data_IF_586034184492
#
_entry.id   IF_586034184492
#
_cell.length_a   1.000
_cell.length_b   1.000
_cell.length_c   1.000
_cell.angle_alpha   90.00
_cell.angle_beta   90.00
_cell.angle_gamma   90.00
#
_symmetry.space_group_name_H-M   'P 1'
#
loop_
_entity.id
_entity.type
_entity.pdbx_description
1 polymer ?
#
# COMPACT_ATOMS: atom_id res chain seq x y z
N UNK A 1 16.35 -22.20 -29.93
CA UNK A 1 17.27 -23.48 -29.30
C UNK A 1 17.93 -23.24 -27.50
N UNK A 2 18.38 -21.88 -27.64
CA UNK A 2 18.87 -20.81 -26.34
C UNK A 2 17.91 -21.29 -25.03
N UNK A 3 16.69 -21.26 -25.36
CA UNK A 3 15.75 -21.69 -24.38
C UNK A 3 15.18 -22.75 -23.67
N UNK A 4 15.47 -23.90 -24.88
CA UNK A 4 14.92 -25.59 -24.82
C UNK A 4 16.84 -25.77 -23.82
N UNK A 5 17.85 -25.49 -23.69
CA UNK A 5 18.92 -25.90 -23.09
C UNK A 5 18.62 -25.20 -21.83
N UNK A 6 17.81 -24.09 -21.66
CA UNK A 6 17.68 -22.95 -20.08
C UNK A 6 16.93 -23.79 -19.81
N UNK A 7 16.05 -24.21 -20.17
CA UNK A 7 14.76 -25.71 -19.27
C UNK A 7 15.44 -26.78 -19.00
N UNK A 8 16.47 -27.16 -19.84
CA UNK A 8 16.82 -28.45 -19.67
C UNK A 8 17.97 -28.43 -19.08
N UNK A 9 18.87 -27.29 -18.42
CA UNK A 9 19.56 -27.37 -16.97
C UNK A 9 18.68 -26.56 -15.75
N UNK A 10 17.51 -26.15 -15.66
CA UNK A 10 16.66 -25.91 -14.35
C UNK A 10 15.73 -27.55 -14.14
N UNK A 11 15.52 -27.88 -15.16
CA UNK A 11 15.03 -29.72 -15.01
C UNK A 11 16.47 -30.79 -14.22
N UNK A 12 17.70 -30.37 -14.52
CA UNK A 12 18.90 -31.21 -14.31
C UNK A 12 18.51 -30.76 -12.66
N UNK A 13 18.81 -29.40 -12.44
CA UNK A 13 19.03 -28.82 -10.99
C UNK A 13 17.91 -29.21 -9.99
N UNK A 14 16.28 -29.08 -10.53
CA UNK A 14 15.26 -29.64 -9.69
C UNK A 14 15.36 -31.20 -9.64
N UNK A 15 15.85 -32.19 -10.76
CA UNK A 15 15.86 -33.10 -10.55
C UNK A 15 16.90 -33.94 -9.09
N UNK A 16 18.21 -32.89 -9.27
CA UNK A 16 19.42 -33.09 -8.46
C UNK A 16 18.87 -32.56 -7.14
N UNK A 17 17.97 -31.12 -6.75
CA UNK A 17 17.35 -31.47 -5.33
C UNK A 17 16.25 -32.49 -4.85
N UNK A 18 15.48 -33.53 -6.01
CA UNK A 18 14.32 -33.77 -5.46
C UNK A 18 14.99 -35.12 -5.22
N UNK A 19 15.78 -35.95 -5.73
CA UNK A 19 16.80 -37.21 -5.51
C UNK A 19 17.74 -36.90 -3.98
N UNK A 20 17.28 -35.70 -3.36
CA UNK A 20 18.25 -35.00 -2.12
C UNK A 20 17.58 -35.65 -0.59
N UNK A 21 15.88 -35.47 -1.27
CA UNK A 21 15.00 -36.04 -0.24
C UNK A 21 15.33 -37.46 0.47
N UNK A 22 14.43 -37.41 1.36
CA UNK A 22 14.29 -38.55 2.55
C UNK A 22 13.53 -39.77 2.04
N UNK A 23 13.91 -40.79 1.56
CA UNK A 23 12.45 -42.04 1.15
C UNK A 23 11.28 -41.80 1.63
N UNK A 24 11.15 -41.34 3.08
CA UNK A 24 9.80 -41.57 3.80
C UNK A 24 8.97 -40.40 3.01
N UNK A 25 9.58 -39.27 2.66
CA UNK A 25 9.19 -37.80 1.62
C UNK A 25 8.39 -38.30 0.45
N UNK A 26 9.22 -39.15 -0.05
CA UNK A 26 8.74 -40.02 -1.82
C UNK A 26 7.51 -40.58 -1.91
N UNK A 27 7.39 -41.84 -0.45
CA UNK A 27 6.43 -42.60 -0.01
C UNK A 27 5.29 -42.18 -0.06
N UNK A 28 5.17 -40.80 0.72
CA UNK A 28 3.89 -40.13 1.31
C UNK A 28 3.39 -39.21 0.00
N UNK A 29 4.24 -39.01 -1.21
CA UNK A 29 3.32 -38.60 -2.18
C UNK A 29 3.11 -39.85 -2.95
N UNK A 30 3.71 -40.74 -3.32
CA UNK A 30 3.14 -41.86 -3.89
C UNK A 30 1.24 -42.53 -3.63
N UNK A 31 1.29 -41.91 -2.12
CA UNK A 31 -0.41 -41.75 -2.00
C UNK A 31 -1.42 -40.73 -2.40
N UNK A 32 -1.01 -39.64 -3.44
CA UNK A 32 -1.37 -38.70 -3.81
C UNK A 32 -1.70 -38.88 -5.62
N UNK A 33 -1.12 -39.91 -6.02
CA UNK A 33 -1.66 -40.70 -7.37
C UNK A 33 -2.95 -40.77 -7.90
N UNK A 34 -3.74 -39.93 -8.20
CA UNK A 34 -5.13 -40.16 -8.67
C UNK A 34 -5.43 -41.09 -9.50
N UNK A 35 -6.68 -41.53 -9.66
CA UNK A 35 -6.79 -43.40 -9.81
C UNK A 35 -7.27 -42.67 -12.07
N UNK A 36 -6.53 -43.84 -12.15
CA UNK A 36 -5.95 -43.67 -13.83
C UNK A 36 -7.51 -42.93 -14.79
N UNK A 37 -8.78 -42.75 -14.29
CA UNK A 37 -9.84 -41.77 -14.86
C UNK A 37 -9.04 -40.27 -14.73
N UNK A 38 -9.02 -40.04 -13.81
CA UNK A 38 -8.32 -38.70 -13.44
C UNK A 38 -7.64 -38.16 -14.29
N UNK A 39 -6.24 -39.06 -14.50
CA UNK A 39 -5.01 -38.93 -15.39
C UNK A 39 -5.48 -38.64 -16.88
N UNK A 40 -6.91 -39.22 -17.38
CA UNK A 40 -7.08 -39.37 -18.95
C UNK A 40 -7.33 -38.38 -19.10
N UNK A 41 -8.55 -37.44 -18.33
CA UNK A 41 -9.12 -36.43 -18.26
C UNK A 41 -8.07 -35.15 -18.44
N UNK A 42 -7.26 -35.16 -17.88
CA UNK A 42 -6.04 -33.85 -17.61
C UNK A 42 -4.93 -34.17 -18.55
N UNK A 43 -4.74 -35.27 -19.09
CA UNK A 43 -4.24 -35.21 -20.46
C UNK A 43 -4.86 -34.49 -21.89
N UNK A 44 -6.27 -34.96 -21.82
CA UNK A 44 -7.02 -34.33 -23.17
C UNK A 44 -6.85 -32.93 -22.90
N UNK A 45 -6.24 -32.12 -22.43
CA UNK A 45 -6.48 -30.85 -22.61
C UNK A 45 -5.20 -29.86 -22.86
N UNK A 46 -4.20 -30.77 -23.40
CA UNK A 46 -2.52 -30.18 -23.97
C UNK A 46 -1.60 -30.53 -23.59
N UNK A 47 -1.08 -31.74 -23.29
CA UNK A 47 0.58 -32.38 -23.54
C UNK A 47 0.61 -32.16 -24.90
N UNK A 48 1.59 -32.04 -25.38
CA UNK A 48 2.03 -32.66 -27.23
C UNK A 48 2.27 -34.21 -26.84
N UNK A 49 1.79 -34.79 -27.87
CA UNK A 49 2.24 -36.25 -28.21
C UNK A 49 3.55 -36.74 -28.25
N UNK A 50 4.67 -35.56 -28.27
CA UNK A 50 5.96 -36.51 -27.87
C UNK A 50 6.30 -36.82 -26.93
N UNK A 51 5.63 -36.76 -26.03
CA UNK A 51 6.25 -37.27 -24.28
C UNK A 51 5.98 -38.22 -23.93
N UNK A 52 6.40 -39.62 -23.54
CA UNK A 52 6.09 -41.06 -22.95
C UNK A 52 5.65 -40.83 -21.38
N UNK A 53 5.01 -41.75 -21.37
CA UNK A 53 3.79 -41.96 -20.18
C UNK A 53 4.07 -41.44 -18.77
N UNK A 54 5.73 -41.15 -18.43
CA UNK A 54 6.54 -41.08 -17.41
C UNK A 54 6.46 -39.80 -17.31
N UNK A 55 6.91 -38.70 -18.61
CA UNK A 55 7.32 -37.53 -18.28
C UNK A 55 6.11 -36.82 -18.30
N UNK A 56 4.76 -37.27 -19.14
CA UNK A 56 3.14 -36.45 -18.95
C UNK A 56 2.80 -36.47 -17.04
N UNK A 57 3.28 -37.74 -16.38
CA UNK A 57 3.17 -37.80 -14.66
C UNK A 57 4.15 -37.33 -13.95
N UNK A 58 5.06 -36.70 -14.43
CA UNK A 58 6.45 -35.65 -14.00
C UNK A 58 5.73 -34.30 -14.21
N UNK A 59 5.35 -33.80 -14.92
CA UNK A 59 4.62 -32.46 -15.50
C UNK A 59 3.13 -32.20 -14.50
N UNK A 60 2.04 -32.92 -14.48
CA UNK A 60 1.28 -33.42 -13.60
C UNK A 60 1.61 -32.98 -12.11
N UNK A 61 2.62 -33.84 -11.74
CA UNK A 61 2.71 -33.58 -10.13
C UNK A 61 3.82 -32.38 -10.01
N UNK A 62 4.45 -32.08 -11.10
CA UNK A 62 4.83 -30.30 -11.12
C UNK A 62 3.84 -29.47 -10.75
N UNK A 63 2.66 -29.42 -11.78
CA UNK A 63 1.18 -28.86 -11.72
C UNK A 63 0.77 -28.14 -10.55
N UNK A 64 0.63 -29.88 -9.83
CA UNK A 64 -0.30 -30.01 -8.51
C UNK A 64 0.83 -29.70 -7.41
N UNK A 65 2.23 -29.14 -7.47
CA UNK A 65 3.09 -28.88 -6.48
C UNK A 65 3.13 -27.46 -6.52
N UNK A 66 3.17 -26.69 -7.88
CA UNK A 66 3.43 -25.44 -7.79
C UNK A 66 1.65 -25.14 -8.06
N UNK A 67 0.73 -25.53 -8.36
CA UNK A 67 -0.20 -24.85 -8.07
C UNK A 67 -1.00 -25.17 -6.50
N UNK A 68 -0.67 -26.46 -5.77
CA UNK A 68 -0.55 -26.25 -4.46
C UNK A 68 0.14 -24.77 -3.59
N UNK A 69 1.21 -24.82 -3.79
CA UNK A 69 2.21 -23.81 -3.69
C UNK A 69 1.96 -22.38 -4.01
N UNK A 70 1.36 -22.10 -5.37
CA UNK A 70 0.66 -21.01 -5.53
C UNK A 70 -0.86 -20.41 -4.44
N UNK A 71 -1.55 -22.21 -4.34
CA UNK A 71 -2.98 -21.86 -3.39
C UNK A 71 -2.19 -21.72 -2.40
N UNK A 72 -0.92 -22.02 -1.76
CA UNK A 72 -0.61 -21.42 -0.46
C UNK A 72 -0.25 -20.31 -0.32
N UNK A 73 0.59 -19.90 -1.52
CA UNK A 73 0.74 -18.21 -0.54
C UNK A 73 -0.52 -17.10 -1.17
N UNK A 74 -1.42 -18.00 -1.69
CA UNK A 74 -2.42 -17.27 -2.15
C UNK A 74 -3.62 -17.32 -1.06
N UNK A 75 -3.21 -18.02 0.16
CA UNK A 75 -3.48 -18.03 1.67
C UNK A 75 -3.19 -16.74 2.47
N UNK A 76 -2.17 -16.01 2.33
CA UNK A 76 -1.89 -14.94 2.64
C UNK A 76 -2.79 -14.17 1.75
N UNK A 77 -3.75 -14.02 1.17
CA UNK A 77 -4.23 -12.99 0.40
C UNK A 77 -5.86 -12.64 0.36
N UNK A 78 -5.53 -11.31 1.04
CA UNK A 78 -7.26 -10.35 0.97
C UNK A 78 -8.26 -11.42 2.21
N UNK A 79 -8.33 -10.95 3.42
CA UNK A 79 -9.30 -11.01 4.07
C UNK A 79 -10.43 -10.25 3.46
N UNK A 80 -11.36 -11.13 3.03
CA UNK A 80 -12.51 -9.93 2.00
C UNK A 80 -13.08 -8.80 2.75
N UNK A 81 -13.19 -7.71 2.55
CA UNK A 81 -13.52 -6.40 3.65
C UNK A 81 -15.28 -7.05 3.56
N UNK A 82 -15.71 -6.86 5.18
CA UNK A 82 -16.69 -7.01 5.44
C UNK A 82 -17.86 -6.58 4.88
N UNK A 83 -18.65 -7.83 4.21
CA UNK A 83 -19.64 -7.61 3.20
C UNK A 83 -20.89 -7.76 3.98
N UNK A 84 -21.40 -7.96 4.87
CA UNK A 84 -23.37 -8.39 5.55
C UNK A 84 -23.69 -7.41 4.58
N UNK A 85 -24.73 -7.58 4.56
CA UNK A 85 -25.64 -6.16 3.63
C UNK A 85 -26.36 -5.52 4.90
N UNK A 86 -26.27 -5.69 6.02
CA UNK A 86 -27.21 -4.74 7.23
C UNK A 86 -25.31 -3.50 7.24
N UNK A 87 -24.64 -4.47 7.27
CA UNK A 87 -23.07 -3.34 7.45
C UNK A 87 -23.02 -2.36 5.98
N UNK A 88 -23.24 -2.85 4.96
CA UNK A 88 -22.85 -2.30 3.63
C UNK A 88 -23.70 -1.21 3.87
N UNK A 89 -25.13 -1.04 4.14
CA UNK A 89 -26.40 -0.39 3.96
C UNK A 89 -25.81 0.97 4.79
N UNK A 90 -25.60 0.64 5.97
CA UNK A 90 -25.06 1.36 7.29
C UNK A 90 -23.67 2.07 6.74
N UNK A 91 -22.71 1.16 6.28
CA UNK A 91 -21.65 2.70 5.49
C UNK A 91 -22.18 3.17 4.32
N UNK A 92 -23.20 2.55 3.66
CA UNK A 92 -24.12 3.87 2.53
C UNK A 92 -25.06 4.96 3.07
N UNK A 93 -25.62 4.88 4.03
CA UNK A 93 -26.15 5.28 5.11
C UNK A 93 -25.20 6.75 5.98
N UNK A 94 -24.14 6.30 6.13
CA UNK A 94 -22.95 7.27 6.96
C UNK A 94 -22.56 8.08 5.83
N UNK A 95 -21.88 7.29 4.14
CA UNK A 95 -22.23 8.41 3.07
C UNK A 95 -23.20 9.56 2.82
N UNK A 96 -24.35 8.73 3.07
CA UNK A 96 -25.38 9.96 2.80
C UNK A 96 -25.38 10.93 4.15
N UNK A 97 -24.80 10.90 5.16
CA UNK A 97 -25.01 11.89 6.02
C UNK A 97 -23.91 12.52 5.91
N UNK A 98 -22.98 12.12 5.43
CA UNK A 98 -21.40 13.19 5.76
C UNK A 98 -21.95 13.91 4.07
N UNK A 99 -22.24 13.32 2.81
CA UNK A 99 -22.66 14.72 2.16
C UNK A 99 -23.66 15.77 2.46
N UNK A 100 -24.03 15.33 2.94
CA UNK A 100 -25.49 16.56 3.77
C UNK A 100 -24.66 17.54 5.50
N UNK A 101 -23.34 16.86 5.42
CA UNK A 101 -23.13 17.78 6.91
C UNK A 101 -22.90 17.36 7.94
N UNK A 102 -23.93 15.72 8.03
CA UNK A 102 -23.94 15.32 9.73
C UNK A 102 -23.35 13.99 9.65
N UNK A 103 -22.33 14.81 10.21
CA UNK A 103 -20.77 13.86 10.86
C UNK A 103 -21.70 13.16 12.02
N UNK A 104 -22.13 13.37 13.25
CA UNK A 104 -22.59 12.57 14.12
C UNK A 104 -23.13 11.23 13.67
N UNK A 105 -24.14 11.80 12.78
CA UNK A 105 -25.02 10.42 12.60
C UNK A 105 -23.97 9.24 11.67
N UNK A 106 -22.85 9.90 10.63
CA UNK A 106 -22.20 9.61 10.14
C UNK A 106 -21.48 8.60 10.79
N UNK A 107 -20.73 9.14 11.95
CA UNK A 107 -19.89 8.24 13.13
C UNK A 107 -20.94 7.37 13.94
N UNK A 108 -22.06 7.32 14.01
CA UNK A 108 -23.17 6.32 14.90
C UNK A 108 -23.85 5.32 13.39
N UNK A 109 -23.74 5.90 11.79
CA UNK A 109 -24.31 4.67 10.90
C UNK A 109 -22.50 3.59 10.66
N UNK A 110 -21.47 4.21 10.64
CA UNK A 110 -19.76 3.54 10.69
C UNK A 110 -20.26 2.31 12.11
N UNK A 111 -19.57 3.21 13.08
CA UNK A 111 -20.07 2.11 14.20
C UNK A 111 -21.07 1.37 14.17
N UNK A 112 -22.28 1.59 13.95
CA UNK A 112 -23.32 0.11 13.69
C UNK A 112 -22.92 -0.70 12.23
N UNK A 113 -22.05 -0.04 11.37
CA UNK A 113 -21.73 -0.89 10.36
C UNK A 113 -20.57 -1.89 10.97
N UNK A 114 -19.72 -1.28 11.66
CA UNK A 114 -18.58 -2.41 12.21
C UNK A 114 -19.38 -3.79 13.45
N UNK A 115 -20.63 -2.74 14.35
CA UNK A 115 -20.76 -3.82 14.75
C UNK A 115 -21.46 -5.12 14.32
N UNK A 116 -22.35 -4.71 13.14
CA UNK A 116 -23.19 -5.39 12.14
C UNK A 116 -21.92 -6.93 11.85
N UNK A 117 -21.07 -6.10 11.26
CA UNK A 117 -19.59 -6.94 10.05
C UNK A 117 -18.35 -6.43 11.01
N UNK A 118 -18.00 -7.04 12.08
CA UNK A 118 -16.49 -6.65 12.42
C UNK A 118 -14.87 -6.79 11.99
N UNK A 119 -15.43 -7.15 10.53
CA UNK A 119 -14.56 -7.11 9.30
C UNK A 119 -14.58 -5.62 8.72
N UNK A 120 -15.62 -5.30 8.63
CA UNK A 120 -15.51 -3.69 7.86
C UNK A 120 -15.14 -2.70 8.48
N UNK A 121 -13.27 -3.11 8.18
CA UNK A 121 -12.51 -2.46 8.81
C UNK A 121 -12.73 -1.17 7.75
N UNK A 122 -12.86 -0.93 6.88
CA UNK A 122 -13.31 0.50 6.14
C UNK A 122 -14.32 1.54 6.92
N UNK A 123 -15.28 1.10 7.35
CA UNK A 123 -16.16 1.45 8.21
C UNK A 123 -15.32 2.61 9.67
N UNK A 124 -14.98 1.41 10.24
CA UNK A 124 -13.38 2.13 11.52
C UNK A 124 -12.78 2.88 11.01
N UNK A 125 -11.98 2.79 9.42
CA UNK A 125 -11.32 3.96 9.14
C UNK A 125 -11.44 5.23 9.09
N UNK A 126 -13.01 5.03 8.02
CA UNK A 126 -14.02 6.85 7.86
C UNK A 126 -14.34 7.02 8.90
N UNK A 127 -14.69 6.22 9.62
CA UNK A 127 -14.52 7.12 11.15
C UNK A 127 -13.59 7.80 11.66
N UNK A 128 -12.47 7.02 11.19
CA UNK A 128 -11.66 7.49 11.95
C UNK A 128 -10.99 9.41 11.26
N UNK A 129 -11.06 8.80 9.86
CA UNK A 129 -11.19 10.41 8.96
C UNK A 129 -11.63 11.39 9.64
N UNK A 130 -13.67 11.07 9.89
CA UNK A 130 -14.23 12.26 10.15
C UNK A 130 -13.47 12.45 11.53
N UNK A 131 -13.42 11.70 12.64
CA UNK A 131 -12.82 12.04 13.84
C UNK A 131 -11.19 13.39 13.45
N UNK A 132 -10.47 12.77 12.79
CA UNK A 132 -9.37 13.69 11.99
C UNK A 132 -9.85 15.36 11.79
N UNK A 133 -11.41 15.23 11.02
CA UNK A 133 -11.62 16.44 10.66
C UNK A 133 -12.39 16.72 11.78
N UNK A 134 -12.88 16.06 12.76
CA UNK A 134 -12.57 17.04 14.39
C UNK A 134 -12.08 17.33 14.55
N UNK A 135 -11.08 16.96 14.76
CA UNK A 135 -9.63 17.05 15.37
C UNK A 135 -9.37 16.42 17.04
N UNK A 136 -10.34 15.34 16.83
CA UNK A 136 -10.25 14.40 17.62
C UNK A 136 -9.06 13.08 17.11
N UNK A 137 -7.55 13.78 17.93
CA UNK A 137 -6.35 13.22 16.99
C UNK A 137 -6.32 11.63 17.81
N UNK A 138 -6.75 11.52 18.84
CA UNK A 138 -6.71 9.87 19.90
C UNK A 138 -7.74 8.96 19.67
N UNK A 139 -9.34 9.83 18.75
CA UNK A 139 -10.12 9.03 18.42
C UNK A 139 -9.71 8.20 17.22
N UNK A 140 -9.49 9.17 16.35
CA UNK A 140 -8.71 8.49 15.05
C UNK A 140 -7.82 7.74 14.97
N UNK A 141 -6.76 8.02 15.99
CA UNK A 141 -5.79 6.82 16.12
C UNK A 141 -6.30 5.74 16.70
N UNK A 142 -7.12 5.51 17.49
CA UNK A 142 -8.04 4.07 18.01
C UNK A 142 -8.39 3.69 16.93
N UNK A 143 -9.09 4.56 16.43
CA UNK A 143 -9.77 3.78 14.62
C UNK A 143 -9.24 2.89 13.92
N UNK A 144 -8.12 3.95 13.26
CA UNK A 144 -6.74 3.33 12.29
C UNK A 144 -6.05 2.34 13.21
N UNK A 145 -6.35 2.13 14.40
CA UNK A 145 -5.16 0.61 15.37
C UNK A 145 -6.33 -0.18 15.04
N UNK A 146 -7.29 0.01 15.26
CA UNK A 146 -8.39 -0.53 15.14
C UNK A 146 -8.88 -1.25 13.50
N UNK A 147 -9.17 -0.69 12.40
CA UNK A 147 -8.83 -0.90 10.94
C UNK A 147 -7.57 -1.78 11.00
N UNK A 148 -5.89 -1.41 11.78
CA UNK A 148 -4.92 -2.01 10.95
C UNK A 148 -5.06 -3.54 11.82
N UNK A 149 -5.66 -3.63 12.81
CA UNK A 149 -5.51 -4.71 13.77
C UNK A 149 -6.67 -6.52 12.85
N UNK A 150 -7.37 -5.38 12.48
CA UNK A 150 -8.80 -6.52 11.50
C UNK A 150 -7.69 -6.81 9.64
N UNK A 151 -7.49 -5.40 9.53
CA UNK A 151 -6.68 -5.54 8.78
C UNK A 151 -5.05 -4.88 8.28
N UNK A 152 -3.76 -5.57 8.44
CA UNK A 152 -2.80 -5.55 8.68
C UNK A 152 -1.87 -4.82 7.46
N UNK A 153 -2.56 -5.62 6.35
CA UNK A 153 -2.34 -4.45 4.47
C UNK A 153 -3.32 -3.47 3.90
N UNK A 154 -3.90 -3.03 5.38
CA UNK A 154 -4.87 -1.76 4.63
C UNK A 154 -3.86 -0.08 5.09
N UNK A 155 -3.19 -0.67 4.33
CA UNK A 155 -1.91 1.02 4.41
C UNK A 155 -2.56 2.38 4.36
N UNK A 156 -3.14 2.45 3.89
CA UNK A 156 -4.01 3.92 4.28
C UNK A 156 -4.47 4.28 5.44
N UNK A 157 -4.90 3.14 6.43
CA UNK A 157 -4.88 3.45 7.91
C UNK A 157 -3.53 3.89 8.27
N UNK A 158 -2.90 2.97 7.88
CA UNK A 158 -1.36 3.33 8.67
C UNK A 158 -0.80 4.63 7.96
N UNK A 159 -0.86 5.00 6.89
CA UNK A 159 -0.57 6.43 6.08
C UNK A 159 -1.57 7.17 7.40
N UNK A 160 -3.18 7.67 7.17
CA UNK A 160 -3.47 8.35 7.96
C UNK A 160 -3.06 8.68 9.80
N UNK A 161 -2.92 7.41 10.54
CA UNK A 161 -2.28 7.01 11.44
C UNK A 161 -0.78 8.03 11.86
N UNK A 162 0.17 7.91 11.24
CA UNK A 162 1.56 8.57 10.54
C UNK A 162 1.06 10.37 10.26
N UNK A 163 -0.36 10.59 9.61
CA UNK A 163 -0.54 11.90 9.60
C UNK A 163 -1.37 12.33 11.35
N UNK A 164 -2.24 12.22 11.55
CA UNK A 164 -2.13 12.52 12.98
C UNK A 164 -1.28 12.53 13.89
N UNK A 165 -0.02 11.29 13.71
CA UNK A 165 0.90 11.37 15.24
C UNK A 165 2.25 12.22 14.25
N UNK A 166 2.01 12.87 13.46
CA UNK A 166 2.61 13.89 12.94
C UNK A 166 2.02 15.51 13.40
N UNK A 167 0.80 15.46 13.22
CA UNK A 167 -0.40 16.92 13.74
C UNK A 167 -0.10 16.68 15.29
N UNK A 168 0.22 15.06 15.96
CA UNK A 168 0.63 15.43 17.94
C UNK A 168 2.24 15.55 18.05
N UNK A 169 2.77 15.95 17.11
CA UNK A 169 4.16 16.11 17.03
C UNK A 169 5.16 14.75 17.44
N UNK A 170 4.70 13.66 17.34
CA UNK A 170 4.86 12.11 17.38
C UNK A 170 5.55 11.83 16.23
N UNK A 171 6.56 12.81 15.61
CA UNK A 171 7.55 12.62 14.31
C UNK A 171 8.04 11.32 14.09
N UNK A 172 8.80 10.98 15.28
CA UNK A 172 9.57 9.41 15.25
C UNK A 172 8.66 8.91 14.88
N UNK A 173 7.41 8.60 15.66
CA UNK A 173 6.57 7.40 15.15
C UNK A 173 5.68 7.19 13.59
N UNK A 174 6.06 8.73 13.45
CA UNK A 174 5.29 8.67 12.03
C UNK A 174 6.31 8.55 10.85
N UNK A 175 7.78 8.60 11.07
CA UNK A 175 8.58 7.93 10.24
C UNK A 175 8.60 6.79 10.10
N UNK A 176 8.61 6.44 11.17
CA UNK A 176 9.02 4.94 11.20
C UNK A 176 7.99 3.82 10.25
N UNK A 177 6.31 4.61 10.89
CA UNK A 177 5.94 3.79 9.92
C UNK A 177 5.72 3.87 8.36
N UNK A 178 5.78 5.51 7.95
CA UNK A 178 5.96 5.56 7.10
C UNK A 178 6.92 4.77 6.01
N UNK A 179 8.47 4.69 6.65
CA UNK A 179 9.46 3.75 6.43
C UNK A 179 8.50 2.40 6.46
N UNK A 180 8.52 1.51 7.40
CA UNK A 180 8.17 0.67 7.40
C UNK A 180 7.21 0.38 5.83
N UNK A 181 6.33 1.39 5.69
CA UNK A 181 5.03 1.18 4.98
C UNK A 181 5.97 0.98 2.93
N UNK A 182 6.90 2.07 3.30
CA UNK A 182 7.86 1.87 1.83
C UNK A 182 8.14 0.73 1.74
N UNK A 183 8.89 0.16 2.77
CA UNK A 183 9.95 -0.98 2.72
C UNK A 183 8.99 -2.53 2.60
N UNK A 184 7.92 -2.56 2.35
CA UNK A 184 6.75 -3.13 2.46
C UNK A 184 6.44 -3.55 0.62
N UNK A 185 7.08 -2.53 0.18
CA UNK A 185 6.77 -2.17 -1.16
C UNK A 185 5.40 -2.51 -1.94
N UNK A 186 4.23 -1.52 -1.53
CA UNK A 186 3.05 -1.74 -1.71
C UNK A 186 2.78 -1.27 -2.89
N UNK A 187 1.65 -1.07 -3.22
CA UNK A 187 1.16 -0.96 -5.08
C UNK A 187 1.16 0.41 -5.34
N UNK A 188 2.01 0.68 -6.22
CA UNK A 188 2.22 1.89 -7.01
C UNK A 188 1.43 3.13 -6.14
N UNK A 189 0.28 3.33 -6.13
CA UNK A 189 -0.51 4.44 -5.11
C UNK A 189 -0.46 4.65 -3.94
N UNK A 190 -0.22 3.38 -3.07
CA UNK A 190 0.06 3.66 -1.81
C UNK A 190 1.73 4.31 -1.64
N UNK A 191 2.41 3.79 -2.36
CA UNK A 191 4.13 3.64 -2.42
C UNK A 191 4.35 4.95 -2.71
N UNK A 192 3.57 5.80 -3.61
CA UNK A 192 4.09 7.50 -4.24
C UNK A 192 3.27 8.21 -2.48
N UNK A 193 2.09 7.72 -2.04
CA UNK A 193 1.76 8.66 -1.00
C UNK A 193 2.25 8.65 0.21
N UNK A 194 2.98 7.03 0.49
CA UNK A 194 3.92 7.19 1.84
C UNK A 194 4.86 7.96 1.50
N UNK A 195 5.62 8.49 0.22
CA UNK A 195 7.04 8.51 0.05
C UNK A 195 6.80 10.07 0.17
N UNK A 196 5.27 10.72 -0.45
CA UNK A 196 5.04 11.99 -0.49
C UNK A 196 4.72 12.26 0.98
N UNK A 197 4.16 11.82 1.95
CA UNK A 197 4.60 11.84 3.54
C UNK A 197 5.18 11.86 4.29
N UNK A 198 6.28 11.30 3.62
CA UNK A 198 7.46 11.61 4.29
C UNK A 198 8.65 11.89 4.02
N UNK A 199 8.27 12.89 2.87
CA UNK A 199 8.85 13.82 2.39
C UNK A 199 8.56 15.17 3.08
N UNK A 200 7.22 15.18 2.91
CA UNK A 200 6.69 16.38 3.62
C UNK A 200 7.51 16.64 4.99
N UNK A 201 6.97 15.61 5.62
CA UNK A 201 7.29 15.71 7.00
C UNK A 201 9.38 15.83 7.20
N UNK A 202 10.01 15.35 6.72
CA UNK A 202 11.32 15.50 6.24
C UNK A 202 11.35 16.87 5.96
N UNK A 203 11.01 17.73 5.03
CA UNK A 203 11.00 19.15 4.40
C UNK A 203 10.25 20.25 5.51
N UNK A 204 9.44 19.58 6.41
CA UNK A 204 8.74 20.90 6.60
C UNK A 204 8.86 20.36 8.45
N UNK A 205 9.29 19.62 8.60
CA UNK A 205 9.08 19.21 10.39
C UNK A 205 9.66 20.44 11.03
N UNK A 206 8.50 21.25 11.93
CA UNK A 206 9.26 22.42 12.57
C UNK A 206 10.55 21.93 14.01
N UNK A 207 10.85 20.69 13.92
CA UNK A 207 12.02 20.40 14.67
C UNK A 207 12.86 19.60 13.83
N UNK A 208 14.25 20.41 13.92
CA UNK A 208 15.42 20.01 12.93
C UNK A 208 15.60 18.84 12.90
N UNK A 209 15.87 17.85 14.15
CA UNK A 209 16.18 16.61 14.48
C UNK A 209 15.52 15.78 13.42
N UNK A 210 14.20 15.84 12.49
CA UNK A 210 13.65 15.07 12.06
C UNK A 210 13.10 15.92 10.91
N UNK A 211 14.43 16.79 10.16
CA UNK A 211 14.40 17.24 8.95
C UNK A 211 15.78 16.26 8.14
N UNK A 212 15.37 15.87 6.99
CA UNK A 212 16.56 15.79 6.37
C UNK A 212 15.69 16.03 4.71
N UNK A 213 16.52 17.23 4.07
CA UNK A 213 15.99 17.83 2.56
C UNK A 213 16.36 16.49 1.64
N UNK A 214 18.16 16.14 1.87
CA UNK A 214 18.44 15.44 0.54
C UNK A 214 17.39 13.66 0.59
N UNK A 215 16.92 13.21 2.35
CA UNK A 215 15.92 12.39 1.58
C UNK A 215 14.88 12.89 1.22
N UNK A 216 14.00 13.96 1.36
CA UNK A 216 12.50 14.52 1.44
C UNK A 216 12.85 14.86 -0.44
N UNK A 217 13.88 14.95 -1.18
CA UNK A 217 13.96 15.14 -2.44
C UNK A 217 14.11 13.77 -3.29
N UNK A 218 14.78 12.94 -2.55
CA UNK A 218 14.48 11.72 -2.99
C UNK A 218 13.15 10.99 -3.12
N UNK A 219 12.32 10.61 -2.12
CA UNK A 219 11.10 10.52 -1.66
C UNK A 219 10.25 11.18 -2.66
N UNK A 220 10.22 12.90 -2.38
CA UNK A 220 9.17 12.80 -3.28
C UNK A 220 9.44 13.24 -4.64
N UNK A 221 10.69 13.18 -5.49
CA UNK A 221 10.53 12.50 -6.43
C UNK A 221 9.98 11.41 -6.88
N UNK A 222 10.61 10.48 -5.96
CA UNK A 222 10.07 9.07 -6.54
C UNK A 222 8.62 8.97 -6.41
N UNK A 223 7.75 9.69 -5.55
CA UNK A 223 6.53 9.67 -5.99
C UNK A 223 6.09 10.19 -7.42
N UNK A 224 6.37 11.69 -7.46
CA UNK A 224 5.80 11.99 -8.74
C UNK A 224 6.33 11.49 -10.07
N UNK A 225 7.32 10.64 -9.86
CA UNK A 225 8.38 9.84 -11.12
C UNK A 225 6.63 8.47 -11.03
N UNK A 226 7.16 7.95 -9.75
CA UNK A 226 5.53 6.86 -9.74
C UNK A 226 4.04 7.61 -10.67
N UNK A 227 4.01 8.44 -9.93
CA UNK A 227 2.15 9.73 -10.28
C UNK A 227 2.50 9.80 -12.01
N UNK A 228 4.02 9.68 -12.57
CA UNK A 228 3.81 10.53 -13.98
C UNK A 228 3.91 11.66 -13.55
N UNK A 229 4.18 12.40 -12.65
CA UNK A 229 3.91 13.93 -12.39
C UNK A 229 2.95 14.33 -12.63
N UNK A 230 1.60 13.46 -12.43
CA UNK A 230 0.35 13.58 -12.10
C UNK A 230 -0.57 14.11 -11.46
N UNK A 231 0.37 14.16 -10.16
CA UNK A 231 -0.98 14.62 -8.79
C UNK A 231 0.12 16.57 -8.62
N UNK A 232 -0.46 17.58 -8.93
CA UNK A 232 0.15 18.01 -7.98
C UNK A 232 0.60 18.34 -6.79
N UNK A 233 0.26 17.54 -5.97
CA UNK A 233 0.61 17.74 -4.10
C UNK A 233 1.89 17.11 -4.41
N UNK A 234 2.78 16.20 -4.78
CA UNK A 234 3.76 15.20 -5.18
C UNK A 234 4.71 16.38 -5.72
N UNK A 235 4.31 17.00 -6.68
CA UNK A 235 4.96 18.20 -6.90
C UNK A 235 5.27 19.75 -6.20
N UNK A 236 4.35 19.72 -5.31
CA UNK A 236 4.24 21.20 -4.50
C UNK A 236 5.00 20.34 -3.11
N UNK A 237 5.29 19.16 -2.91
CA UNK A 237 5.93 18.44 -1.39
C UNK A 237 7.56 18.15 -2.40
N UNK A 238 7.75 18.03 -3.39
CA UNK A 238 9.01 17.89 -4.04
C UNK A 238 9.54 19.52 -4.06
N UNK A 239 9.19 20.63 -4.24
CA UNK A 239 9.26 22.29 -4.35
C UNK A 239 9.39 22.13 -2.56
N UNK A 240 8.69 22.06 -2.00
CA UNK A 240 8.81 21.85 -0.15
C UNK A 240 10.32 21.48 0.34
N UNK A 241 10.48 19.97 -0.52
CA UNK A 241 11.91 19.15 -0.33
C UNK A 241 13.19 19.92 -1.00
N UNK A 242 12.92 20.69 -2.40
CA UNK A 242 14.15 21.77 -2.67
C UNK A 242 14.29 22.97 -1.79
N UNK A 243 13.26 23.11 -1.43
CA UNK A 243 13.14 24.36 -0.69
C UNK A 243 13.86 24.02 1.64
N UNK A 244 13.88 22.89 1.55
CA UNK A 244 14.39 22.83 2.39
C UNK A 244 16.39 22.31 2.02
N UNK A 245 16.34 22.30 1.38
CA UNK A 245 17.83 22.14 0.99
C UNK A 245 18.85 23.24 0.60
N UNK A 246 17.89 24.24 0.23
CA UNK A 246 18.56 25.83 0.05
C UNK A 246 18.41 25.71 -1.39
N UNK A 247 17.79 25.04 -1.84
CA UNK A 247 17.55 25.18 -3.87
C UNK A 247 16.57 25.49 -3.81
N UNK A 248 16.28 27.38 -3.81
CA UNK A 248 15.25 27.78 -3.87
C UNK A 248 14.86 27.93 -5.39
N UNK A 249 15.89 27.73 -6.26
CA UNK A 249 15.64 28.13 -7.92
C UNK A 249 14.60 26.59 -8.09
N UNK A 250 15.16 25.50 -7.58
CA UNK A 250 14.03 24.56 -7.90
C UNK A 250 13.06 24.41 -7.07
N UNK A 251 13.26 24.90 -5.98
CA UNK A 251 11.62 24.95 -5.21
C UNK A 251 10.48 25.94 -6.01
N UNK A 252 11.05 27.06 -6.57
CA UNK A 252 10.17 27.93 -6.76
C UNK A 252 9.77 27.54 -8.65
N UNK A 253 10.45 27.08 -8.91
CA UNK A 253 10.30 26.28 -10.08
C UNK A 253 9.11 25.25 -10.45
N UNK A 254 9.28 24.05 -9.09
CA UNK A 254 8.44 22.77 -9.10
C UNK A 254 6.92 23.44 -8.34
N UNK A 255 7.07 24.35 -7.41
CA UNK A 255 6.05 24.98 -6.73
C UNK A 255 4.83 25.51 -8.16
N UNK A 256 5.78 26.01 -8.98
CA UNK A 256 4.64 27.01 -9.74
C UNK A 256 4.58 25.92 -10.83
N UNK A 257 5.32 24.69 -11.05
CA UNK A 257 4.66 23.41 -11.88
C UNK A 257 3.15 23.43 -10.89
N UNK A 258 3.64 22.84 -9.95
CA UNK A 258 2.35 22.46 -8.49
C UNK A 258 1.10 23.35 -9.12
N UNK A 259 1.25 24.57 -8.94
CA UNK A 259 0.24 25.83 -9.00
C UNK A 259 -0.70 25.63 -10.31
N UNK A 260 0.01 25.52 -11.62
CA UNK A 260 -0.42 25.44 -12.72
C UNK A 260 -1.02 24.37 -13.16
N UNK A 261 -0.70 23.15 -12.65
CA UNK A 261 -1.37 22.07 -12.47
C UNK A 261 -2.63 21.75 -11.33
N UNK A 262 -2.41 21.91 -10.62
CA UNK A 262 -4.00 22.15 -9.29
C UNK A 262 -4.97 23.15 -9.56
N UNK A 263 -4.64 24.18 -10.14
CA UNK A 263 -5.52 24.92 -11.00
C UNK A 263 -5.66 26.14 -9.04
N UNK A 264 -6.54 27.23 -9.33
CA UNK A 264 -6.19 28.21 -8.29
C UNK A 264 -7.30 28.08 -6.93
N UNK A 265 -8.32 27.07 -6.76
CA UNK A 265 -8.85 26.87 -5.69
C UNK A 265 -7.76 25.87 -4.82
N UNK A 266 -7.18 24.79 -5.47
CA UNK A 266 -6.98 23.79 -4.80
C UNK A 266 -5.13 24.10 -4.34
N UNK A 267 -4.64 25.67 -4.79
CA UNK A 267 -3.12 25.60 -4.83
C UNK A 267 -3.06 27.14 -4.02
N UNK A 268 -4.16 27.03 -2.70
CA UNK A 268 -3.94 28.13 -2.35
C UNK A 268 -2.94 28.35 -1.26
N UNK A 269 -2.65 27.47 -0.49
CA UNK A 269 -1.65 27.11 0.08
C UNK A 269 -0.02 27.40 -0.45
N UNK A 270 0.06 26.70 -1.87
CA UNK A 270 1.03 26.37 -2.68
C UNK A 270 1.53 27.77 -3.32
N UNK A 271 0.90 28.65 -3.36
CA UNK A 271 0.57 30.50 -3.63
C UNK A 271 1.21 31.18 -2.38
N UNK A 272 1.34 30.88 -0.94
CA UNK A 272 1.56 31.50 0.17
C UNK A 272 3.06 30.87 0.26
N UNK A 273 3.70 29.00 -0.02
CA UNK A 273 4.68 28.99 0.14
C UNK A 273 5.75 29.56 -0.95
N UNK A 274 5.22 29.80 -2.05
CA UNK A 274 5.61 30.39 -3.89
C UNK A 274 6.19 31.79 -3.17
N UNK A 275 5.72 32.13 -2.43
CA UNK A 275 5.74 33.88 -1.59
C UNK A 275 6.96 33.57 -1.04
N UNK A 276 6.89 32.39 -0.10
CA UNK A 276 8.07 32.47 1.16
C UNK A 276 9.60 31.81 0.60
N UNK A 277 9.29 31.28 -0.91
CA UNK A 277 10.77 29.97 -1.74
C UNK A 277 11.37 31.36 -2.58
N UNK A 278 10.17 32.76 -3.14
CA UNK A 278 11.23 33.86 -3.41
C UNK A 278 11.98 34.44 -2.52
N UNK A 279 11.64 34.66 -1.17
CA UNK A 279 12.24 35.46 -0.33
C UNK A 279 13.17 34.78 0.78
N UNK A 280 13.63 33.22 -0.08
CA UNK A 280 15.14 32.25 0.17
C UNK A 280 14.21 31.80 1.41
N UNK A 281 13.37 31.43 1.58
CA UNK A 281 12.47 31.02 3.34
C UNK A 281 12.16 29.64 3.06
N UNK A 282 12.17 28.65 3.57
CA UNK A 282 11.42 27.53 3.98
C UNK A 282 10.56 27.26 4.59
N UNK A 283 9.40 26.55 3.97
CA UNK A 283 8.00 26.50 4.75
C UNK A 283 8.48 25.50 6.19
N UNK A 284 7.75 25.98 7.34
CA UNK A 284 7.74 24.80 8.28
C UNK A 284 6.24 24.62 8.85
N UNK A 285 5.39 23.44 9.11
CA UNK A 285 4.44 23.85 9.88
C UNK A 285 4.90 24.22 11.70
N UNK A 286 3.65 24.38 11.81
CA UNK A 286 3.65 24.98 12.79
C UNK A 286 4.10 23.86 14.32
N UNK A 287 4.48 24.60 15.39
CA UNK A 287 4.67 23.36 16.46
C UNK A 287 3.24 23.45 17.01
N UNK A 288 2.81 21.87 17.34
CA UNK A 288 1.85 21.74 18.48
C UNK A 288 2.27 22.32 19.74
N UNK A 289 1.08 23.20 20.15
CA UNK A 289 1.39 23.57 21.47
C UNK A 289 0.93 22.64 22.54
#
# INVERSE_FOLDING_TARGET
MEQIKQLGSLLQDFLGWVRAWPRQALQRLAGLIPSGSMQKKLVARGLPDSYGPGMKTWFLLLFLVVGSAFQLQARDTYLPVGNLPGAVAACNQAYKQIKKGDFDGAIQSYTTAFKVDPRMYVAIYERGVIYMHQHKWELAIADFNTALKVSPSFFLAAIKRAEVNQTLGRYDQALAELTHIINLRPRYHTDALARSDRAWLYATCPDPAFRNGQQAVADATAACKIDSWDNWDYIDTLAAAYAETGDFKNAIKFEEKAIRKGGREDTKSAQERLALYQQQRPFRLARVR
#
